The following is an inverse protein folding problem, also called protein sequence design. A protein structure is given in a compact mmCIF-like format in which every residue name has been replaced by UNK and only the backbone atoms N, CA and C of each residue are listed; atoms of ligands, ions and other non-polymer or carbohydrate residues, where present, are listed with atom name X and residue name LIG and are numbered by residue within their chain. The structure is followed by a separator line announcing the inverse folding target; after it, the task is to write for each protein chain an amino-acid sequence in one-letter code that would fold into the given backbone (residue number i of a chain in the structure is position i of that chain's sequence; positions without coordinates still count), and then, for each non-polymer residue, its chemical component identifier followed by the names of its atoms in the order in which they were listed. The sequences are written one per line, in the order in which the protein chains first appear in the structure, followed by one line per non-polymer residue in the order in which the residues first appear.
data_IF_707998880042
#
_entry.id   IF_707998880042
#
_cell.length_a   1.000
_cell.length_b   1.000
_cell.length_c   1.000
_cell.angle_alpha   90.00
_cell.angle_beta   90.00
_cell.angle_gamma   90.00
#
_symmetry.space_group_name_H-M   'P 1'
#
loop_
_entity.id
_entity.type
_entity.pdbx_description
1 polymer ?
#
# COMPACT_ATOMS: atom_id res chain seq x y z
N UNK A 1 -4.09 -11.52 -12.88
CA UNK A 1 -3.62 -12.68 -11.84
C UNK A 1 -3.81 -11.70 -10.40
N UNK A 2 -3.91 -11.93 -9.76
CA UNK A 2 -4.50 -11.32 -8.53
C UNK A 2 -3.37 -11.72 -6.89
N UNK A 3 -3.43 -10.54 -6.39
CA UNK A 3 -2.52 -10.57 -4.68
C UNK A 3 -3.38 -10.92 -3.79
N UNK A 4 -3.46 -12.27 -3.21
CA UNK A 4 -4.30 -12.63 -2.24
C UNK A 4 -3.32 -12.27 -1.29
N UNK A 5 -3.57 -11.68 -0.17
CA UNK A 5 -3.46 -11.30 1.37
C UNK A 5 -4.70 -12.07 2.51
N UNK A 6 -3.73 -12.93 3.39
CA UNK A 6 -4.56 -13.47 4.66
C UNK A 6 -3.82 -13.19 6.01
N UNK A 7 -5.03 -13.30 6.68
CA UNK A 7 -4.75 -12.69 8.27
C UNK A 7 -3.44 -13.78 9.09
N UNK A 8 -3.28 -14.42 8.41
CA UNK A 8 -1.72 -15.48 8.87
C UNK A 8 -1.01 -14.69 8.39
N UNK A 9 -0.59 -13.58 7.90
CA UNK A 9 0.93 -12.69 7.53
C UNK A 9 1.34 -13.41 6.13
N UNK A 10 0.53 -14.30 5.48
CA UNK A 10 0.86 -14.93 4.50
C UNK A 10 -0.01 -14.02 2.99
N UNK A 11 0.86 -13.72 1.86
CA UNK A 11 0.65 -13.43 0.34
C UNK A 11 0.66 -14.47 0.12
N UNK A 12 -0.13 -14.38 -1.62
CA UNK A 12 0.02 -15.40 -2.86
C UNK A 12 0.01 -14.50 -4.23
N UNK A 13 0.67 -14.72 -5.23
CA UNK A 13 0.57 -14.81 -6.44
C UNK A 13 1.05 -15.85 -7.32
N UNK A 14 -0.36 -16.10 -7.65
CA UNK A 14 -0.23 -17.72 -8.55
C UNK A 14 0.11 -18.75 -7.65
N UNK A 15 1.01 -19.52 -7.71
CA UNK A 15 1.38 -20.51 -7.01
C UNK A 15 2.78 -20.44 -6.33
N UNK A 16 2.85 -18.95 -5.94
CA UNK A 16 4.38 -18.65 -5.27
C UNK A 16 3.46 -18.04 -4.17
N UNK A 17 3.81 -18.37 -2.67
CA UNK A 17 3.34 -17.82 -1.15
C UNK A 17 4.63 -16.97 -0.60
N UNK A 18 4.48 -15.77 -0.28
CA UNK A 18 5.17 -15.11 0.34
C UNK A 18 4.70 -14.76 1.90
N UNK A 19 5.66 -14.21 2.58
CA UNK A 19 5.58 -13.48 4.13
C UNK A 19 4.93 -11.99 3.58
N UNK A 20 4.06 -11.67 4.84
CA UNK A 20 3.63 -10.14 4.65
C UNK A 20 3.32 -9.70 6.27
N UNK A 21 3.73 -8.52 5.60
CA UNK A 21 3.17 -8.04 7.25
C UNK A 21 2.13 -7.41 7.22
N UNK A 22 0.75 -6.85 8.39
CA UNK A 22 -0.62 -6.35 8.26
C UNK A 22 -0.19 -5.19 9.17
N UNK A 23 -1.41 -4.63 9.15
CA UNK A 23 -1.51 -3.99 10.51
C UNK A 23 -1.35 -4.72 11.80
N UNK A 24 -1.07 -3.93 12.57
CA UNK A 24 -1.16 -3.92 14.26
C UNK A 24 -2.40 -4.67 15.06
N UNK A 25 -3.13 -4.12 13.89
CA UNK A 25 -5.17 -4.77 14.80
C UNK A 25 -5.55 -5.62 13.68
N UNK A 26 -4.44 -6.67 12.34
CA UNK A 26 -5.11 -7.47 11.68
C UNK A 26 -5.99 -6.82 10.79
N UNK A 27 -6.46 -7.93 9.89
CA UNK A 27 -7.90 -7.40 8.92
C UNK A 27 -9.42 -7.34 9.49
N UNK A 28 -9.57 -6.15 9.41
CA UNK A 28 -11.09 -6.00 9.34
C UNK A 28 -11.53 -5.45 8.18
N UNK A 29 -12.96 -5.81 8.10
CA UNK A 29 -13.83 -5.46 7.18
C UNK A 29 -14.48 -3.83 7.41
N UNK A 30 -14.81 -3.27 8.72
CA UNK A 30 -15.25 -2.19 9.35
C UNK A 30 -13.80 -1.37 9.06
N UNK A 31 -13.03 -0.87 8.60
CA UNK A 31 -11.69 -0.79 8.75
C UNK A 31 -12.05 1.56 8.75
N UNK A 32 -11.39 1.77 10.14
CA UNK A 32 -11.41 3.71 10.24
C UNK A 32 -10.16 4.15 10.20
N UNK A 33 -10.43 5.14 10.19
CA UNK A 33 -9.42 6.06 9.93
C UNK A 33 -8.99 5.79 11.49
N UNK A 34 -7.12 5.48 11.26
CA UNK A 34 -6.36 5.17 12.49
C UNK A 34 -6.27 4.07 13.65
N UNK A 35 -7.34 3.26 13.06
CA UNK A 35 -7.62 2.00 13.64
C UNK A 35 -6.56 0.99 13.40
N UNK A 36 -5.27 1.16 12.91
CA UNK A 36 -4.22 -0.15 12.87
C UNK A 36 -4.76 -1.32 12.01
N UNK A 37 -5.66 -1.16 11.29
CA UNK A 37 -6.48 -2.50 10.67
C UNK A 37 -5.48 -2.31 9.03
N UNK A 38 -5.85 -3.49 8.53
CA UNK A 38 -5.37 -4.03 7.28
C UNK A 38 -7.07 -3.78 7.16
N UNK A 39 -7.49 -3.27 5.56
CA UNK A 39 -8.74 -3.58 4.89
C UNK A 39 -9.27 -4.66 4.68
N UNK A 40 -10.36 -5.45 4.81
CA UNK A 40 -10.73 -6.51 4.06
C UNK A 40 -11.18 -5.94 2.95
N UNK A 41 -11.16 -6.96 1.77
CA UNK A 41 -11.85 -6.60 0.26
C UNK A 41 -11.30 -6.74 -1.05
N UNK A 42 -11.51 -6.35 -1.87
CA UNK A 42 -11.27 -6.01 -3.44
C UNK A 42 -10.54 -4.95 -4.01
N UNK A 43 -9.23 -4.31 -3.86
CA UNK A 43 -8.85 -3.67 -4.78
C UNK A 43 -8.12 -3.60 -5.56
N UNK A 44 -8.55 -2.61 -6.60
CA UNK A 44 -7.68 -1.90 -8.04
C UNK A 44 -6.42 -1.70 -7.73
N UNK A 45 -5.56 -2.39 -8.68
CA UNK A 45 -4.20 -1.89 -8.65
C UNK A 45 -4.40 -0.30 -9.08
N UNK A 46 -3.50 0.53 -8.86
CA UNK A 46 -4.07 2.12 -9.34
C UNK A 46 -2.38 2.03 -9.79
N UNK A 47 -1.55 2.34 -8.92
CA UNK A 47 0.30 2.53 -9.58
C UNK A 47 1.24 2.07 -9.04
N UNK A 48 2.20 2.20 -9.23
CA UNK A 48 3.56 1.88 -8.10
C UNK A 48 4.35 3.46 -8.49
N UNK A 49 4.70 3.78 -7.20
CA UNK A 49 6.00 4.95 -6.95
C UNK A 49 7.09 4.23 -6.57
N UNK A 50 7.85 4.78 -6.62
CA UNK A 50 9.62 4.32 -6.08
C UNK A 50 10.54 5.34 -5.85
N UNK A 51 11.44 5.25 -5.44
CA UNK A 51 12.73 5.95 -5.00
C UNK A 51 13.61 6.13 -6.21
N UNK A 52 13.47 6.78 -7.32
CA UNK A 52 14.50 6.69 -8.26
C UNK A 52 16.31 7.06 -7.42
N UNK A 53 16.18 8.04 -6.19
CA UNK A 53 17.47 7.84 -5.93
C UNK A 53 18.26 6.23 -5.39
N UNK A 54 17.23 5.86 -5.09
CA UNK A 54 17.83 4.55 -4.05
C UNK A 54 17.68 2.79 -5.24
N UNK A 55 16.80 3.20 -5.88
CA UNK A 55 16.35 1.84 -6.96
C UNK A 55 16.12 2.38 -8.17
N UNK A 56 16.82 1.14 -9.42
CA UNK A 56 16.48 1.19 -10.28
C UNK A 56 15.16 0.97 -10.83
N UNK A 57 14.96 1.45 -12.24
CA UNK A 57 13.13 1.79 -12.57
C UNK A 57 12.86 0.52 -12.30
N UNK A 58 11.68 0.28 -11.77
CA UNK A 58 10.93 -1.08 -11.38
C UNK A 58 10.53 -1.53 -12.78
N UNK A 59 10.73 -3.03 -13.34
CA UNK A 59 10.16 -3.43 -14.22
C UNK A 59 8.30 -3.74 -14.18
N UNK A 60 7.28 -2.73 -14.85
CA UNK A 60 6.06 -3.04 -14.59
C UNK A 60 5.20 -2.64 -15.72
N UNK A 61 4.19 -3.22 -15.96
CA UNK A 61 3.34 -2.67 -16.81
C UNK A 61 2.19 -1.20 -15.86
N UNK A 62 2.47 -1.38 -14.49
CA UNK A 62 1.18 -0.32 -14.30
C UNK A 62 1.64 0.75 -14.49
N UNK A 63 1.17 1.89 -14.38
CA UNK A 63 1.27 3.58 -14.43
C UNK A 63 2.90 3.42 -13.06
N UNK A 64 3.80 4.29 -13.32
CA UNK A 64 4.93 4.33 -12.78
C UNK A 64 5.58 5.79 -12.72
N UNK A 65 5.91 6.22 -11.51
CA UNK A 65 6.25 7.41 -10.84
C UNK A 65 7.65 7.50 -9.72
N UNK A 66 8.42 8.53 -9.92
CA UNK A 66 9.51 8.36 -9.32
C UNK A 66 8.83 9.57 -7.75
N UNK A 67 8.98 9.34 -6.69
CA UNK A 67 8.39 9.87 -5.70
C UNK A 67 9.25 10.94 -5.43
N UNK A 68 9.02 12.17 -5.13
CA UNK A 68 9.80 13.88 -4.82
C UNK A 68 9.33 13.54 -3.28
N UNK A 69 10.96 14.53 -2.77
CA UNK A 69 10.99 14.88 -1.82
C UNK A 69 9.33 15.48 -1.01
N UNK A 70 8.80 16.13 -1.75
CA UNK A 70 7.93 16.68 -1.45
C UNK A 70 6.12 15.85 -1.60
N UNK A 71 6.30 14.57 -2.33
CA UNK A 71 5.06 13.94 -1.97
C UNK A 71 4.53 13.67 -0.98
N UNK A 72 3.69 13.54 -0.69
CA UNK A 72 2.85 13.21 0.36
C UNK A 72 1.39 12.38 -0.02
N UNK A 73 0.27 12.09 0.89
CA UNK A 73 -0.89 11.39 0.60
C UNK A 73 -1.53 12.06 2.32
N UNK A 74 -2.89 12.78 1.60
CA UNK A 74 -3.37 13.42 2.78
C UNK A 74 -4.13 12.20 3.62
N UNK A 75 -4.37 12.61 4.94
CA UNK A 75 -4.48 11.13 5.93
C UNK A 75 -5.48 12.44 6.89
N UNK A 76 -5.46 13.88 6.45
CA UNK A 76 -7.11 14.61 7.58
C UNK A 76 -8.34 13.95 7.07
N UNK A 77 -9.37 13.02 7.81
CA UNK A 77 -10.46 13.10 7.13
C UNK A 77 -11.30 14.31 6.98
N UNK A 78 -10.99 15.32 7.38
CA UNK A 78 -12.09 16.81 7.30
C UNK A 78 -11.61 17.68 6.19
N UNK A 79 -10.19 17.09 5.72
CA UNK A 79 -9.42 17.56 4.10
C UNK A 79 -10.49 17.57 3.17
N UNK A 80 -10.34 18.75 2.27
CA UNK A 80 -11.36 18.22 0.52
C UNK A 80 -10.53 17.33 0.12
N UNK A 81 -8.57 17.29 0.34
CA UNK A 81 -7.97 15.96 -0.34
C UNK A 81 -7.74 14.79 0.63
N UNK A 82 -8.91 14.42 1.71
CA UNK A 82 -8.57 13.55 2.28
C UNK A 82 -8.57 11.91 1.69
N UNK A 83 -7.28 11.19 1.15
CA UNK A 83 -6.87 9.63 0.89
C UNK A 83 -6.48 10.23 -0.64
N UNK A 84 -5.63 11.30 -0.94
CA UNK A 84 -5.49 11.86 -1.90
C UNK A 84 -4.14 11.92 -2.17
N UNK A 85 -3.24 12.07 -3.20
CA UNK A 85 -1.55 12.53 -3.39
C UNK A 85 -1.38 13.95 -2.88
N UNK A 86 -0.94 14.93 -2.63
CA UNK A 86 -0.61 16.02 -2.34
C UNK A 86 0.94 16.44 -2.01
N UNK A 87 0.99 18.10 -2.03
CA UNK A 87 2.38 17.86 -2.19
C UNK A 87 2.78 19.45 -1.05
N UNK A 88 4.29 18.91 -0.39
CA UNK A 88 4.52 19.70 0.99
C UNK A 88 4.81 21.19 0.04
N UNK A 89 5.00 22.30 1.10
CA UNK A 89 4.18 22.03 2.62
C UNK A 89 2.37 22.21 2.53
N UNK A 90 2.34 21.12 3.07
CA UNK A 90 0.81 21.38 3.05
C UNK A 90 0.31 21.42 4.10
N UNK A 91 -0.89 21.81 4.52
CA UNK A 91 -1.53 22.20 5.57
C UNK A 91 -2.03 21.42 6.92
N UNK A 92 -2.67 20.29 6.25
CA UNK A 92 -3.22 19.58 6.99
C UNK A 92 -2.60 18.35 6.79
N UNK A 93 -3.24 17.10 7.73
CA UNK A 93 -1.81 16.72 8.04
C UNK A 93 -1.85 14.99 6.64
N UNK A 94 -0.87 15.03 6.50
CA UNK A 94 -0.33 14.16 5.33
C UNK A 94 0.63 13.34 5.40
N UNK A 95 0.51 12.25 5.25
CA UNK A 95 2.08 10.81 5.18
C UNK A 95 2.81 11.39 4.54
N UNK A 96 4.00 11.36 4.80
CA UNK A 96 5.74 11.82 3.72
C UNK A 96 5.77 11.00 3.68
N UNK A 97 5.89 10.81 1.75
CA UNK A 97 6.06 9.68 1.18
C UNK A 97 7.90 9.05 0.88
N UNK A 98 8.43 10.69 0.71
CA UNK A 98 10.14 10.66 0.85
C UNK A 98 10.66 10.03 2.38
N UNK A 99 10.52 8.99 2.65
CA UNK A 99 10.99 8.67 3.80
C UNK A 99 12.37 7.80 3.78
N UNK A 100 13.02 7.85 4.86
CA UNK A 100 14.51 7.87 5.17
C UNK A 100 14.93 6.22 5.62
N UNK A 101 13.31 5.99 5.87
CA UNK A 101 13.45 3.85 6.34
C UNK A 101 13.44 3.04 5.62
N UNK A 102 13.29 3.40 4.38
CA UNK A 102 13.25 2.19 3.26
C UNK A 102 11.65 1.94 2.84
N UNK A 103 10.86 2.22 3.95
CA UNK A 103 9.70 1.61 3.59
C UNK A 103 8.71 1.37 2.27
N UNK A 104 8.98 2.98 1.99
CA UNK A 104 8.36 3.59 0.81
C UNK A 104 9.38 3.33 -0.56
N UNK A 105 10.61 2.78 -0.48
CA UNK A 105 11.66 2.82 -1.61
C UNK A 105 10.78 2.47 -2.67
N UNK A 106 10.02 1.67 -2.17
CA UNK A 106 9.06 0.76 -3.56
C UNK A 106 7.62 0.62 -3.04
N UNK A 107 6.40 1.29 -3.81
CA UNK A 107 4.96 1.41 -3.13
C UNK A 107 4.19 1.06 -4.60
N UNK A 108 3.32 0.10 -3.82
CA UNK A 108 2.09 -0.22 -5.16
C UNK A 108 0.75 0.57 -4.33
N UNK A 109 -0.14 1.40 -5.34
CA UNK A 109 -1.22 2.38 -4.92
C UNK A 109 -2.55 1.33 -4.94
N UNK A 110 -2.80 0.37 -4.19
CA UNK A 110 -4.48 -0.20 -4.59
C UNK A 110 -5.22 0.80 -4.61
N UNK A 111 -6.85 0.63 -5.05
CA UNK A 111 -7.50 1.38 -5.13
C UNK A 111 -8.24 1.46 -3.55
N UNK A 112 -7.98 1.43 -2.45
CA UNK A 112 -9.14 1.56 -1.43
C UNK A 112 -9.42 3.27 -0.71
N UNK A 113 -10.73 3.48 -0.84
CA UNK A 113 -11.33 4.46 -0.21
C UNK A 113 -10.84 5.48 -1.04
N UNK A 114 -10.70 4.98 -2.48
CA UNK A 114 -10.45 6.22 -3.40
C UNK A 114 -11.54 7.05 -4.61
N UNK A 115 -12.91 5.56 -4.74
CA UNK A 115 -13.54 6.35 -5.56
C UNK A 115 -14.72 5.64 -4.92
N UNK A 116 -16.10 6.75 -4.45
CA UNK A 116 -15.37 7.83 -3.98
C UNK A 116 -14.91 7.49 -2.73
N UNK A 117 -14.16 9.04 -2.40
CA UNK A 117 -13.65 9.02 -0.74
C UNK A 117 -14.39 9.59 -0.15
N UNK A 118 -14.38 8.37 1.01
CA UNK A 118 -15.44 8.55 2.00
C UNK A 118 -14.91 9.10 3.44
N UNK A 119 -14.70 10.23 3.92
CA UNK A 119 -14.38 10.38 4.88
C UNK A 119 -14.28 9.12 6.26
N UNK A 120 -13.02 9.19 7.23
CA UNK A 120 -12.96 8.71 8.40
C UNK A 120 -12.93 6.89 8.01
N UNK A 121 -12.75 6.66 6.95
CA UNK A 121 -13.12 5.29 6.13
C UNK A 121 -11.57 4.95 6.20
N UNK A 122 -10.46 5.45 6.40
CA UNK A 122 -8.92 4.88 6.19
C UNK A 122 -8.44 5.98 5.05
N UNK A 123 -7.29 5.77 4.98
CA UNK A 123 -6.38 6.56 3.83
C UNK A 123 -4.96 5.97 4.25
N UNK A 124 -3.79 6.19 2.42
CA UNK A 124 -2.89 5.50 2.97
C UNK A 124 -2.43 4.28 2.81
N UNK A 125 -3.69 3.88 2.37
CA UNK A 125 -3.23 2.08 2.28
C UNK A 125 -2.50 1.93 1.08
N UNK A 126 -1.15 1.37 1.61
CA UNK A 126 -0.34 0.92 -0.04
C UNK A 126 0.17 -0.60 0.41
N UNK A 127 0.64 -1.60 -0.75
CA UNK A 127 1.71 -2.48 -0.30
C UNK A 127 3.33 -1.78 -0.79
N UNK A 128 3.87 -2.06 0.13
CA UNK A 128 4.91 -1.25 0.53
C UNK A 128 5.83 -2.38 1.10
N UNK A 129 6.93 -1.86 1.01
CA UNK A 129 8.68 -2.94 1.54
C UNK A 129 8.18 -3.16 2.87
N UNK A 130 8.47 -4.26 3.22
CA UNK A 130 8.38 -5.06 5.06
C UNK A 130 10.05 -4.40 5.79
N UNK A 131 9.91 -4.41 6.79
CA UNK A 131 11.05 -4.56 7.53
C UNK A 131 11.74 -6.00 7.83
N UNK A 132 13.09 -5.76 8.05
CA UNK A 132 13.93 -7.37 8.19
C UNK A 132 12.68 -8.10 9.22
N UNK A 133 12.27 -7.72 10.38
CA UNK A 133 11.66 -8.57 11.32
C UNK A 133 9.94 -8.48 10.72
N UNK A 134 9.71 -8.49 9.46
CA UNK A 134 8.35 -7.77 9.27
C UNK A 134 7.16 -7.31 10.61
N UNK A 135 7.82 -6.14 11.32
CA UNK A 135 7.32 -5.32 12.14
C UNK A 135 5.63 -4.66 11.82
N UNK A 136 4.73 -4.91 12.89
CA UNK A 136 3.16 -4.72 11.78
C UNK A 136 3.07 -3.22 11.34
N UNK A 137 2.37 -2.88 10.33
CA UNK A 137 2.49 -1.38 9.64
C UNK A 137 1.18 -0.79 10.69
N UNK A 138 0.64 0.37 10.00
CA UNK A 138 -0.48 1.15 10.62
C UNK A 138 -1.86 0.46 10.24
N UNK A 139 -1.29 0.05 8.74
CA UNK A 139 -2.78 -0.86 7.95
C UNK A 139 -2.43 -1.12 6.66
N UNK A 140 -1.16 -0.80 6.35
CA UNK A 140 -0.03 -1.15 4.88
C UNK A 140 -0.55 -2.87 5.16
N UNK A 141 -0.22 -3.44 3.36
CA UNK A 141 0.52 -4.54 3.46
C UNK A 141 1.97 -4.45 3.28
N UNK A 142 2.93 -5.06 4.23
CA UNK A 142 4.52 -4.91 3.87
C UNK A 142 5.29 -6.55 2.67
N UNK A 143 5.36 -6.50 1.90
CA UNK A 143 6.51 -7.84 1.33
C UNK A 143 7.95 -7.30 1.51
N UNK A 144 8.20 -8.35 1.22
CA UNK A 144 9.92 -7.87 0.93
C UNK A 144 10.61 -7.48 -0.41
N UNK A 145 11.08 -6.40 -0.46
CA UNK A 145 11.73 -5.93 -1.80
C UNK A 145 11.66 -7.16 -2.96
N UNK A 146 11.88 -8.39 -3.15
CA UNK A 146 12.27 -8.95 -4.00
C UNK A 146 10.87 -9.96 -4.69
N UNK A 147 9.77 -10.14 -3.57
CA UNK A 147 8.55 -10.96 -3.57
C UNK A 147 8.03 -9.71 -3.94
N UNK A 148 7.64 -8.02 -3.99
CA UNK A 148 6.66 -6.64 -4.33
C UNK A 148 6.87 -7.08 -5.80
N UNK A 149 8.92 -6.96 -6.08
CA UNK A 149 9.23 -6.60 -7.59
C UNK A 149 9.07 -7.69 -8.26
N UNK A 150 9.23 -9.39 -7.80
CA UNK A 150 8.36 -10.28 -8.63
C UNK A 150 6.72 -10.30 -9.26
N UNK A 151 6.08 -9.78 -8.24
CA UNK A 151 4.40 -9.51 -8.46
C UNK A 151 4.57 -7.68 -9.42
N UNK A 152 5.17 -6.98 -9.20
CA UNK A 152 4.98 -5.73 -10.00
C UNK A 152 5.15 -5.97 -11.71
N UNK A 153 6.66 -7.08 -12.06
CA UNK A 153 6.92 -7.98 -13.33
C UNK A 153 5.55 -8.18 -13.81
N UNK A 154 4.75 -8.93 -13.32
CA UNK A 154 3.74 -9.48 -13.98
C UNK A 154 2.61 -8.96 -13.88
N UNK A 155 1.93 -7.92 -12.81
CA UNK A 155 0.96 -7.53 -12.77
C UNK A 155 0.58 -6.13 -13.66
N UNK A 156 -0.68 -6.35 -13.86
CA UNK A 156 -1.41 -5.33 -14.90
C UNK A 156 -2.77 -4.40 -13.89
N UNK A 157 -3.08 -3.59 -14.51
CA UNK A 157 -4.46 -2.59 -14.38
C UNK A 157 -5.44 -3.61 -14.12
N UNK A 158 -5.53 -4.72 -15.12
CA UNK A 158 -6.47 -5.75 -14.34
C UNK A 158 -6.38 -6.76 -13.26
N UNK A 159 -4.94 -6.66 -12.45
CA UNK A 159 -4.69 -7.29 -11.35
C UNK A 159 -5.19 -6.68 -10.30
N UNK A 160 -5.88 -7.64 -9.04
CA UNK A 160 -6.10 -7.31 -7.72
C UNK A 160 -5.31 -7.38 -6.75
N UNK A 161 -5.42 -6.37 -5.50
CA UNK A 161 -5.40 -6.84 -4.20
C UNK A 161 -6.45 -7.46 -3.31
N UNK A 162 -6.30 -8.69 -2.72
CA UNK A 162 -7.36 -9.45 -2.42
C UNK A 162 -7.20 -9.55 -0.73
N UNK A 163 -8.12 -9.08 -0.20
CA UNK A 163 -7.30 -8.85 1.47
C UNK A 163 -8.48 -9.77 2.07
N UNK A 164 -8.35 -11.10 2.93
CA UNK A 164 -9.15 -11.80 3.75
C UNK A 164 -8.83 -12.20 4.67
N UNK A 165 -10.02 -12.11 5.59
CA UNK A 165 -9.50 -12.83 7.54
C UNK A 165 -9.62 -13.86 7.60
N UNK A 166 -10.17 -14.60 6.23
CA UNK A 166 -10.02 -16.18 6.10
C UNK A 166 -8.35 -16.61 6.00
N UNK A 167 -8.27 -18.11 6.05
CA UNK A 167 -7.26 -18.60 5.56
C UNK A 167 -7.12 -18.68 4.32
N UNK A 168 -6.01 -18.93 3.59
CA UNK A 168 -6.01 -19.66 1.69
C UNK A 168 -6.75 -21.16 2.02
#
# INVERSE_FOLDING_TARGET
MDLFVFANGTARWGDLQFRCALGRAGIRPEKREGDGATPEGVFAFRRVLYRADRLAEPETRLPLAAIRTEDGWCDAPEHADYNRPVTFPFEASAEHLWREDALYDLLLVPGFNDVPVLPGKGSAIFVHLATGDYAPTEGCVALASEDLQRILREASESSKLRISSDAP
#
